data_IF_929881462143
#
_entry.id   IF_929881462143
#
_cell.length_a   1.000
_cell.length_b   1.000
_cell.length_c   1.000
_cell.angle_alpha   90.00
_cell.angle_beta   90.00
_cell.angle_gamma   90.00
#
_symmetry.space_group_name_H-M   'P 1'
#
loop_
_entity.id
_entity.type
_entity.pdbx_description
1 polymer ?
#
# COMPACT_ATOMS: atom_id res chain seq x y z
N UNK A 1 11.94 11.24 -1.08
CA UNK A 1 11.00 11.23 -1.95
C UNK A 1 9.72 9.80 -1.93
N UNK A 2 8.63 10.43 -1.23
CA UNK A 2 7.38 8.74 -1.06
C UNK A 2 7.27 8.56 -2.19
N UNK A 3 7.75 7.36 -2.49
CA UNK A 3 7.32 6.87 -3.82
C UNK A 3 5.82 6.91 -3.87
N UNK A 4 5.40 7.56 -4.95
CA UNK A 4 3.89 7.66 -5.02
C UNK A 4 2.86 6.46 -5.72
N UNK A 5 3.59 5.45 -5.58
CA UNK A 5 3.02 3.77 -6.26
C UNK A 5 3.21 3.19 -4.99
N UNK A 6 3.03 3.34 -3.72
CA UNK A 6 3.30 2.58 -2.23
C UNK A 6 2.09 2.07 -2.12
N UNK A 7 1.51 0.77 -1.71
CA UNK A 7 0.86 0.09 -1.64
C UNK A 7 0.54 -0.05 -0.08
N UNK A 8 -0.20 -0.11 0.65
CA UNK A 8 0.02 -0.48 2.34
C UNK A 8 0.42 -1.75 2.26
N UNK A 9 0.52 -2.93 1.58
CA UNK A 9 1.44 -3.90 1.67
C UNK A 9 3.31 -3.45 2.03
N UNK A 10 3.54 -2.40 0.95
CA UNK A 10 4.94 -1.96 1.07
C UNK A 10 5.24 -1.47 2.13
N UNK A 11 4.27 -0.96 2.64
CA UNK A 11 4.22 0.12 4.10
C UNK A 11 4.49 -1.10 5.06
N UNK A 12 3.63 -2.09 5.20
CA UNK A 12 3.66 -3.16 6.29
C UNK A 12 5.18 -3.99 6.19
N UNK A 13 5.66 -4.50 5.03
CA UNK A 13 7.07 -4.78 4.86
C UNK A 13 8.11 -4.20 5.08
N UNK A 14 7.91 -2.72 4.99
CA UNK A 14 9.19 -1.46 5.30
C UNK A 14 9.09 -1.81 7.13
N UNK A 15 7.96 -1.96 7.55
CA UNK A 15 7.53 -1.47 8.86
C UNK A 15 8.15 -2.99 9.57
N UNK A 16 8.20 -4.32 8.96
CA UNK A 16 8.09 -5.24 9.20
C UNK A 16 9.97 -5.53 9.15
N UNK A 17 10.73 -5.24 8.18
CA UNK A 17 12.04 -5.31 8.37
C UNK A 17 12.86 -4.49 8.86
N UNK A 18 12.46 -3.23 9.62
CA UNK A 18 13.00 -2.82 10.90
C UNK A 18 12.37 -2.77 11.41
N UNK A 19 11.61 -3.08 11.86
CA UNK A 19 11.26 -3.80 13.39
C UNK A 19 12.28 -5.25 13.56
N UNK A 20 12.44 -5.92 13.20
CA UNK A 20 13.45 -6.89 12.61
C UNK A 20 14.88 -6.70 13.33
N UNK A 21 15.28 -5.92 11.73
CA UNK A 21 16.37 -5.03 12.03
C UNK A 21 16.75 -4.42 13.74
N UNK A 22 15.84 -4.14 14.35
CA UNK A 22 16.07 -3.83 15.59
C UNK A 22 16.00 -4.26 16.48
N UNK A 23 14.95 -4.98 16.79
CA UNK A 23 15.11 -6.67 17.61
C UNK A 23 16.35 -7.10 17.70
N UNK A 24 16.96 -7.78 16.33
CA UNK A 24 18.38 -8.11 16.24
C UNK A 24 19.82 -6.95 16.75
N UNK A 25 19.26 -5.86 16.48
CA UNK A 25 19.93 -4.92 17.18
C UNK A 25 20.25 -4.97 18.35
N UNK A 26 19.13 -5.04 19.00
CA UNK A 26 18.90 -5.37 20.53
C UNK A 26 19.56 -6.19 21.15
N UNK A 27 19.06 -7.98 20.89
CA UNK A 27 19.80 -8.45 21.11
C UNK A 27 21.58 -8.81 21.05
N UNK A 28 22.00 -8.40 19.83
CA UNK A 28 23.02 -8.00 19.96
C UNK A 28 23.92 -7.01 20.75
N UNK A 29 23.33 -6.10 21.17
CA UNK A 29 23.61 -4.79 22.00
C UNK A 29 24.48 -4.35 21.12
N UNK A 30 23.93 -3.63 19.92
CA UNK A 30 24.78 -3.33 18.91
C UNK A 30 25.49 -1.55 18.72
N UNK A 31 26.19 -1.78 18.55
CA UNK A 31 26.76 -0.06 18.90
C UNK A 31 28.15 -0.27 18.05
N UNK A 32 28.50 1.30 17.06
CA UNK A 32 29.01 1.15 16.06
C UNK A 32 30.52 1.25 16.81
N UNK A 33 31.90 0.94 16.07
CA UNK A 33 33.15 0.83 16.12
C UNK A 33 33.74 2.14 17.08
N UNK A 34 33.17 3.50 16.88
CA UNK A 34 33.78 4.96 17.05
C UNK A 34 32.79 4.69 18.66
N UNK A 35 31.34 3.87 19.32
CA UNK A 35 31.35 4.20 20.26
C UNK A 35 32.01 3.31 21.43
N UNK A 36 32.06 2.10 20.77
CA UNK A 36 33.18 0.85 21.60
C UNK A 36 34.20 1.47 21.87
N UNK A 37 35.24 1.84 21.12
CA UNK A 37 36.20 2.63 21.16
C UNK A 37 36.39 3.84 22.23
N UNK A 38 35.46 4.48 22.21
CA UNK A 38 35.14 5.17 23.83
C UNK A 38 34.72 4.58 25.02
N UNK A 39 33.83 3.71 25.26
CA UNK A 39 33.59 3.04 25.83
C UNK A 39 34.92 2.26 26.72
N UNK A 40 35.81 1.32 25.97
CA UNK A 40 37.08 1.45 26.36
C UNK A 40 37.87 1.98 27.48
N UNK A 41 37.88 3.23 26.97
CA UNK A 41 38.54 4.27 28.10
C UNK A 41 37.79 4.49 29.07
N UNK A 42 36.48 4.24 29.43
CA UNK A 42 35.83 4.63 30.44
C UNK A 42 35.79 3.57 31.84
N UNK A 43 35.08 3.80 32.84
CA UNK A 43 34.90 2.86 34.09
C UNK A 43 33.92 2.04 33.68
N UNK A 44 33.92 1.18 34.30
CA UNK A 44 32.93 -0.45 34.45
C UNK A 44 31.41 0.03 34.42
N UNK A 45 31.43 0.92 35.41
CA UNK A 45 29.73 1.76 36.17
C UNK A 45 28.83 2.22 35.08
N UNK A 46 30.19 2.90 34.43
CA UNK A 46 29.73 3.88 33.75
C UNK A 46 29.17 3.33 32.13
N UNK A 47 29.92 2.11 31.56
CA UNK A 47 30.19 1.30 30.49
C UNK A 47 28.45 0.93 30.41
N UNK A 48 28.50 0.03 31.98
CA UNK A 48 26.79 -0.96 32.08
C UNK A 48 25.77 -0.17 31.85
N UNK A 49 25.91 1.62 32.37
CA UNK A 49 24.69 2.58 32.85
C UNK A 49 24.34 2.91 31.31
N UNK A 50 25.53 2.91 30.36
CA UNK A 50 25.34 3.25 28.64
C UNK A 50 24.49 2.18 28.05
N UNK A 51 25.30 1.29 28.48
CA UNK A 51 24.48 -0.25 28.03
C UNK A 51 23.28 -0.41 27.99
N UNK A 52 22.90 -0.22 29.64
CA UNK A 52 21.62 -0.36 30.10
C UNK A 52 20.63 0.92 28.81
N UNK A 53 21.30 1.81 28.75
CA UNK A 53 20.68 2.85 28.00
C UNK A 53 20.15 2.50 26.65
N UNK A 54 21.07 2.01 25.95
CA UNK A 54 20.96 1.47 24.52
C UNK A 54 19.89 0.27 24.88
N UNK A 55 20.45 -0.27 25.24
CA UNK A 55 18.79 -1.40 25.51
C UNK A 55 17.71 -0.96 25.89
N UNK A 56 17.46 0.25 26.34
CA UNK A 56 15.99 0.85 26.90
C UNK A 56 15.89 1.90 25.53
N UNK A 57 16.43 2.34 25.21
CA UNK A 57 16.49 3.01 23.50
C UNK A 57 16.32 1.83 22.12
N UNK A 58 16.31 0.88 22.16
CA UNK A 58 15.81 -0.08 21.25
C UNK A 58 15.09 -0.86 21.23
N UNK A 59 14.68 -0.70 22.94
CA UNK A 59 13.02 -1.00 23.29
C UNK A 59 12.27 -0.49 23.39
N UNK A 60 12.47 1.35 23.40
CA UNK A 60 11.49 2.44 23.19
C UNK A 60 11.20 2.10 21.59
N UNK A 61 12.40 2.11 20.96
CA UNK A 61 11.83 2.39 19.02
C UNK A 61 11.08 0.77 18.87
N UNK A 62 11.13 -0.26 19.20
CA UNK A 62 10.59 -1.35 19.44
C UNK A 62 8.69 -1.25 19.74
N UNK A 63 8.61 -0.49 20.94
CA UNK A 63 7.40 -0.52 21.64
C UNK A 63 6.94 0.79 20.83
N UNK A 64 6.97 1.43 20.39
CA UNK A 64 6.54 2.81 19.69
C UNK A 64 6.06 1.92 18.12
N UNK A 65 7.02 1.30 17.46
CA UNK A 65 7.09 0.84 16.09
C UNK A 65 5.38 -0.32 16.44
N UNK A 66 5.96 -0.77 17.24
CA UNK A 66 4.33 -1.70 17.61
C UNK A 66 3.44 -1.78 17.72
N UNK A 67 3.26 -0.55 18.35
CA UNK A 67 2.53 0.85 19.06
C UNK A 67 1.25 1.19 17.83
N UNK A 68 2.29 1.62 16.85
CA UNK A 68 1.90 1.92 15.61
C UNK A 68 1.57 1.69 14.30
N UNK A 69 2.37 0.23 14.07
CA UNK A 69 2.12 -0.69 13.15
C UNK A 69 0.73 -1.35 12.98
N UNK A 70 0.11 -1.21 14.04
CA UNK A 70 -0.86 -2.68 14.71
C UNK A 70 -1.63 -2.67 13.25
N UNK A 71 -2.25 -1.47 12.56
CA UNK A 71 -3.29 -1.52 11.33
C UNK A 71 -2.44 -1.70 10.50
N UNK A 72 -1.12 -2.49 10.60
CA UNK A 72 -0.44 -2.84 9.23
C UNK A 72 -0.24 -4.44 9.15
N UNK A 73 -0.65 -4.98 10.80
CA UNK A 73 0.08 -6.20 10.56
C UNK A 73 -1.38 -6.86 10.10
N UNK A 74 -2.57 -6.92 10.04
CA UNK A 74 -3.31 -7.62 8.93
C UNK A 74 -2.42 -7.40 6.96
N UNK A 75 -1.75 -6.54 6.86
CA UNK A 75 -1.59 -6.29 5.75
C UNK A 75 -0.08 -7.26 5.17
N UNK A 76 0.18 -7.88 6.44
CA UNK A 76 1.68 -8.69 6.38
C UNK A 76 1.52 -10.04 5.47
N UNK A 77 0.05 -10.89 5.63
CA UNK A 77 -0.72 -11.94 4.97
C UNK A 77 -0.15 -11.97 3.20
N UNK A 78 -0.40 -10.16 2.83
CA UNK A 78 -0.63 -10.02 1.48
C UNK A 78 0.92 -9.51 0.66
N UNK A 79 2.09 -9.53 1.88
CA UNK A 79 3.27 -9.49 0.95
C UNK A 79 3.72 -10.79 -0.26
N UNK A 80 3.06 -11.25 -0.31
CA UNK A 80 3.17 -12.18 -1.74
C UNK A 80 2.92 -11.44 -2.57
N UNK A 81 1.76 -10.88 -2.76
CA UNK A 81 1.09 -9.79 -3.77
C UNK A 81 2.32 -8.59 -4.05
N UNK A 82 3.23 -8.54 -3.74
CA UNK A 82 4.64 -7.70 -4.24
C UNK A 82 5.22 -8.32 -5.47
N UNK A 83 5.20 -9.81 -5.43
CA UNK A 83 6.08 -10.76 -6.15
C UNK A 83 7.89 -10.33 -6.29
N UNK A 84 8.11 -10.43 -4.91
CA UNK A 84 9.32 -10.23 -4.49
C UNK A 84 10.00 -11.95 -4.93
N UNK A 85 9.34 -12.68 -4.08
CA UNK A 85 9.49 -13.84 -4.50
C UNK A 85 8.02 -14.57 -5.32
N UNK A 86 7.97 -16.33 -6.22
CA UNK A 86 6.89 -16.84 -6.47
C UNK A 86 6.33 -17.60 -5.07
N UNK A 87 4.49 -16.68 -5.39
CA UNK A 87 4.10 -16.63 -4.33
C UNK A 87 3.60 -18.44 -3.83
N UNK A 88 4.18 -18.73 -2.32
CA UNK A 88 4.07 -20.22 -1.57
C UNK A 88 2.25 -20.14 -1.22
N UNK A 89 1.69 -21.49 -1.22
CA UNK A 89 0.22 -21.49 -1.18
C UNK A 89 -0.12 -20.95 0.46
N UNK A 90 0.59 -21.16 1.05
CA UNK A 90 0.42 -21.06 2.80
C UNK A 90 0.22 -19.56 3.20
N UNK A 91 1.07 -18.71 2.26
CA UNK A 91 1.11 -17.08 2.23
C UNK A 91 -0.60 -16.69 1.84
N UNK A 92 -1.05 -17.45 0.31
CA UNK A 92 -2.49 -17.63 -0.13
C UNK A 92 -3.26 -17.50 0.41
N UNK A 93 -3.36 -18.89 1.19
CA UNK A 93 -4.20 -19.46 2.33
C UNK A 93 -4.51 -18.18 3.56
N UNK A 94 -3.15 -17.48 3.88
CA UNK A 94 -3.24 -17.05 4.71
C UNK A 94 -3.88 -15.51 4.28
N UNK A 95 -4.09 -15.31 3.11
CA UNK A 95 -4.37 -13.62 2.47
C UNK A 95 -5.96 -14.24 2.16
N UNK A 96 -6.34 -15.56 2.24
CA UNK A 96 -8.16 -16.01 1.58
C UNK A 96 -8.89 -15.71 2.82
N UNK A 97 -7.78 -16.54 3.92
CA UNK A 97 -8.47 -16.21 5.36
C UNK A 97 -8.93 -14.86 5.87
N UNK A 98 -7.69 -13.69 5.38
CA UNK A 98 -8.25 -12.41 6.08
C UNK A 98 -9.15 -11.42 5.08
N UNK A 99 -9.38 -11.65 3.71
CA UNK A 99 -10.10 -11.59 2.63
C UNK A 99 -11.56 -11.86 2.96
N UNK A 100 -11.79 -13.17 3.17
CA UNK A 100 -12.97 -13.94 3.60
C UNK A 100 -13.52 -13.13 5.06
N UNK A 101 -12.94 -13.07 5.97
CA UNK A 101 -13.16 -12.20 6.94
C UNK A 101 -13.96 -10.62 7.07
N UNK A 102 -12.94 -10.02 5.79
CA UNK A 102 -13.43 -8.44 5.69
C UNK A 102 -14.54 -8.21 4.58
N UNK A 103 -14.54 -9.23 3.88
CA UNK A 103 -15.36 -8.77 2.78
C UNK A 103 -16.75 -10.41 2.78
N UNK A 104 -17.07 -10.84 3.60
CA UNK A 104 -18.39 -12.12 3.80
C UNK A 104 -19.18 -12.11 2.27
N UNK A 105 -19.35 -11.09 1.56
CA UNK A 105 -20.42 -11.07 0.67
C UNK A 105 -19.45 -11.88 -0.79
N UNK A 106 -17.63 -11.83 -0.50
CA UNK A 106 -17.40 -12.19 -1.76
C UNK A 106 -17.20 -13.37 -1.49
N UNK A 107 -17.58 -14.13 -2.58
CA UNK A 107 -17.01 -15.54 -2.85
C UNK A 107 -15.64 -16.17 -3.52
N UNK A 108 -14.73 -16.09 -2.68
CA UNK A 108 -13.78 -16.94 -3.54
C UNK A 108 -13.34 -17.96 -3.34
N UNK A 109 -13.43 -18.97 -4.83
CA UNK A 109 -13.26 -20.58 -4.97
C UNK A 109 -12.03 -20.85 -4.12
N UNK A 110 -11.37 -21.77 -3.14
CA UNK A 110 -10.70 -22.00 -2.98
C UNK A 110 -9.91 -23.27 -3.47
N UNK A 111 -10.33 -24.27 -4.14
CA UNK A 111 -9.75 -24.98 -5.63
C UNK A 111 -9.26 -24.02 -6.46
N UNK A 112 -10.38 -23.33 -7.23
CA UNK A 112 -9.30 -22.83 -8.58
C UNK A 112 -8.76 -21.77 -7.71
N UNK A 113 -8.69 -20.94 -6.37
CA UNK A 113 -7.43 -20.29 -6.52
C UNK A 113 -6.79 -21.27 -5.98
N UNK A 114 -6.48 -22.23 -5.96
CA UNK A 114 -4.85 -23.04 -6.13
C UNK A 114 -4.41 -23.20 -7.36
N UNK A 115 -5.46 -23.42 -8.21
CA UNK A 115 -4.83 -23.47 -9.93
C UNK A 115 -4.51 -22.43 -10.48
N UNK A 116 -4.96 -21.62 -10.15
CA UNK A 116 -4.94 -20.24 -10.40
C UNK A 116 -3.77 -19.59 -9.90
N UNK A 117 -3.04 -19.63 -8.58
CA UNK A 117 -1.48 -19.38 -7.85
C UNK A 117 -0.99 -20.52 -8.51
N UNK A 118 -0.67 -21.42 -8.71
CA UNK A 118 0.19 -22.56 -9.44
C UNK A 118 0.38 -21.93 -10.94
N UNK A 119 -0.49 -21.60 -11.72
CA UNK A 119 -0.40 -20.55 -12.87
C UNK A 119 0.49 -19.87 -12.53
N UNK A 120 0.32 -18.65 -11.76
CA UNK A 120 0.80 -17.75 -11.60
C UNK A 120 2.60 -17.75 -10.63
N UNK A 121 2.51 -18.86 -10.16
CA UNK A 121 3.90 -19.00 -9.66
C UNK A 121 4.47 -19.70 -10.50
N UNK A 122 4.26 -20.92 -11.55
CA UNK A 122 4.97 -20.92 -13.07
C UNK A 122 5.73 -20.10 -14.13
N UNK A 123 4.56 -18.59 -13.72
CA UNK A 123 4.86 -17.82 -14.31
C UNK A 123 5.69 -16.26 -14.06
N UNK A 124 5.89 -16.45 -13.00
CA UNK A 124 6.90 -15.62 -12.12
C UNK A 124 8.17 -16.23 -11.66
N UNK A 125 8.31 -17.79 -11.72
CA UNK A 125 9.66 -18.24 -11.96
C UNK A 125 10.74 -17.45 -12.27
N UNK A 126 10.74 -17.76 -13.62
CA UNK A 126 10.96 -17.02 -14.55
C UNK A 126 11.37 -15.51 -15.35
N UNK A 127 10.71 -14.82 -14.29
CA UNK A 127 10.08 -13.06 -15.04
C UNK A 127 10.61 -12.65 -13.77
N UNK A 128 11.02 -12.69 -12.68
CA UNK A 128 10.98 -11.95 -11.11
C UNK A 128 12.55 -11.36 -11.71
N UNK A 129 13.93 -12.21 -12.08
CA UNK A 129 14.87 -10.97 -12.13
C UNK A 129 14.38 -10.14 -13.37
N UNK A 130 14.20 -10.08 -14.13
CA UNK A 130 13.52 -9.38 -15.38
C UNK A 130 12.77 -8.39 -14.45
N UNK A 131 11.76 -8.80 -13.61
CA UNK A 131 11.19 -7.06 -13.09
C UNK A 131 12.28 -6.54 -12.26
N UNK A 132 12.67 -7.33 -11.59
CA UNK A 132 13.79 -6.37 -10.96
C UNK A 132 15.06 -5.63 -11.40
N UNK A 133 15.38 -5.81 -12.29
CA UNK A 133 16.32 -6.07 -13.48
C UNK A 133 15.45 -4.08 -13.65
N UNK A 134 14.37 -4.49 -14.11
CA UNK A 134 13.38 -3.01 -14.84
C UNK A 134 12.84 -2.36 -13.92
N UNK A 135 13.26 -2.74 -12.79
CA UNK A 135 12.51 -2.03 -11.36
C UNK A 135 11.16 -2.05 -11.43
N UNK A 136 9.96 -2.72 -12.22
CA UNK A 136 8.84 -3.10 -12.49
C UNK A 136 8.28 -3.10 -10.97
N UNK A 137 7.11 -1.94 -10.62
CA UNK A 137 5.85 -2.31 -9.87
C UNK A 137 5.05 -3.10 -9.92
N UNK A 138 4.46 -3.67 -8.36
CA UNK A 138 4.30 -4.61 -7.93
C UNK A 138 2.80 -4.84 -8.89
N UNK A 139 2.16 -3.41 -9.11
CA UNK A 139 0.77 -3.32 -9.67
C UNK A 139 1.17 -3.33 -11.50
N UNK A 140 2.15 -3.31 -11.92
CA UNK A 140 2.65 -3.61 -13.41
C UNK A 140 2.85 -5.40 -13.47
N UNK A 141 3.41 -5.23 -12.78
CA UNK A 141 3.47 -6.92 -12.50
C UNK A 141 2.44 -7.87 -12.98
N UNK A 142 1.55 -7.41 -12.04
CA UNK A 142 0.50 -8.08 -12.15
C UNK A 142 -0.60 -7.90 -13.11
N UNK A 143 -0.46 -6.58 -13.60
CA UNK A 143 -1.11 -6.49 -14.97
C UNK A 143 -0.72 -6.94 -16.46
N UNK A 144 1.42 -6.93 -16.21
CA UNK A 144 1.51 -8.07 -17.35
C UNK A 144 1.08 -9.76 -16.81
N UNK A 145 0.87 -10.03 -16.06
CA UNK A 145 0.37 -11.26 -15.61
C UNK A 145 -1.43 -11.62 -16.08
N UNK A 146 -1.95 -10.76 -15.34
CA UNK A 146 -3.56 -10.62 -16.14
C UNK A 146 -4.00 -10.41 -17.11
N UNK A 147 -3.21 -9.55 -17.66
CA UNK A 147 -2.95 -9.72 -19.44
C UNK A 147 -2.44 -10.75 -20.21
N UNK A 148 -1.23 -11.91 -19.97
CA UNK A 148 -0.81 -12.87 -20.45
C UNK A 148 -2.23 -13.88 -19.86
N UNK A 149 -2.76 -14.30 -19.17
CA UNK A 149 -3.51 -15.50 -18.51
C UNK A 149 -4.82 -14.71 -19.52
N UNK A 150 -5.18 -13.28 -19.69
CA UNK A 150 -6.51 -13.06 -20.62
C UNK A 150 -6.40 -13.71 -22.04
N UNK A 151 -4.98 -13.72 -22.50
CA UNK A 151 -4.62 -13.61 -24.02
C UNK A 151 -4.51 -15.28 -23.85
N UNK A 152 -4.06 -15.99 -23.06
CA UNK A 152 -4.18 -17.31 -23.20
C UNK A 152 -5.21 -18.06 -22.17
N UNK A 153 -5.99 -17.26 -22.70
CA UNK A 153 -7.06 -17.85 -21.90
C UNK A 153 -7.30 -19.01 -20.17
N UNK A 154 -6.42 -18.78 -19.45
CA UNK A 154 -6.00 -19.27 -18.09
C UNK A 154 -6.76 -18.43 -17.19
N UNK A 155 -7.36 -18.90 -16.30
CA UNK A 155 -7.96 -18.47 -15.28
C UNK A 155 -7.09 -17.43 -14.70
N UNK A 156 -7.81 -16.82 -13.56
CA UNK A 156 -7.50 -16.16 -12.77
C UNK A 156 -8.18 -14.97 -12.10
N UNK A 157 -9.44 -15.70 -11.79
CA UNK A 157 -10.95 -14.51 -11.26
C UNK A 157 -10.34 -14.55 -9.75
N UNK A 158 -9.99 -15.55 -9.14
CA UNK A 158 -10.19 -15.96 -7.42
C UNK A 158 -8.94 -14.97 -7.06
N UNK A 159 -7.80 -15.37 -7.34
CA UNK A 159 -6.45 -14.09 -7.17
C UNK A 159 -6.75 -13.03 -7.75
N UNK A 160 -7.02 -12.49 -8.85
CA UNK A 160 -7.12 -11.36 -9.28
C UNK A 160 -8.30 -10.74 -7.68
N UNK A 161 -9.25 -11.23 -7.21
CA UNK A 161 -9.98 -10.47 -6.13
C UNK A 161 -8.41 -9.95 -5.41
N UNK A 162 -8.13 -11.04 -4.18
CA UNK A 162 -7.26 -11.03 -3.03
C UNK A 162 -5.93 -9.82 -3.91
N UNK A 163 -5.55 -10.04 -5.25
CA UNK A 163 -4.73 -9.03 -5.54
C UNK A 163 -5.24 -7.33 -5.20
N UNK A 164 -6.81 -7.39 -5.86
CA UNK A 164 -7.42 -6.32 -5.98
C UNK A 164 -7.42 -5.46 -4.07
N UNK A 165 -8.03 -6.32 -3.36
CA UNK A 165 -8.06 -5.83 -1.77
C UNK A 165 -6.47 -5.40 -1.43
N UNK A 166 -5.46 -6.01 -1.75
CA UNK A 166 -4.53 -6.06 -1.67
C UNK A 166 -3.40 -4.24 -2.08
N UNK A 167 -4.35 -3.87 -3.30
CA UNK A 167 -3.77 -3.38 -3.99
C UNK A 167 -4.51 -1.69 -3.97
N UNK A 168 -5.72 -2.34 -3.13
CA UNK A 168 -6.29 -0.80 -3.06
C UNK A 168 -5.77 0.07 -2.34
N UNK A 169 -5.94 -0.56 -1.16
CA UNK A 169 -5.30 0.00 0.11
C UNK A 169 -3.72 1.30 -0.13
N UNK A 170 -3.75 2.56 0.11
CA UNK A 170 -3.33 3.33 -0.29
C UNK A 170 -1.95 3.18 1.18
N UNK A 171 -0.44 2.95 0.35
CA UNK A 171 0.58 2.99 1.94
C UNK A 171 0.82 4.39 2.08
N UNK A 172 0.00 5.07 1.91
CA UNK A 172 0.39 6.80 2.68
C UNK A 172 -1.16 7.64 3.00
N UNK A 173 -0.83 8.17 3.86
CA UNK A 173 -2.13 9.46 3.65
C UNK A 173 -1.95 10.55 2.95
N UNK A 174 -0.93 10.61 1.95
CA UNK A 174 -0.57 11.61 1.06
C UNK A 174 -1.47 12.25 0.09
N UNK A 175 -2.57 10.84 -0.20
CA UNK A 175 -3.22 11.10 -1.43
C UNK A 175 -4.36 11.86 -0.53
N UNK A 176 -4.79 11.45 0.53
CA UNK A 176 -5.49 12.30 1.79
C UNK A 176 -5.50 14.01 2.24
N UNK A 177 -4.02 14.09 2.18
CA UNK A 177 -3.88 15.05 2.34
C UNK A 177 -3.38 16.28 1.10
N UNK A 178 -3.57 15.91 0.30
CA UNK A 178 -3.51 16.17 -0.74
C UNK A 178 -5.22 16.90 -1.05
N UNK A 179 -5.77 15.65 -1.30
CA UNK A 179 -7.65 16.26 -0.74
C UNK A 179 -7.72 17.56 -0.13
N UNK A 180 -7.12 17.63 1.12
CA UNK A 180 -7.30 18.73 2.19
C UNK A 180 -6.55 19.56 1.86
N UNK A 181 -5.61 19.72 1.11
CA UNK A 181 -4.41 20.87 0.79
C UNK A 181 -5.80 21.77 -0.82
N UNK A 182 -6.43 20.77 -1.27
CA UNK A 182 -7.14 21.34 -2.49
C UNK A 182 -8.60 22.18 -1.66
N UNK A 183 -8.70 20.79 -0.84
CA UNK A 183 -10.00 21.59 -0.19
C UNK A 183 -9.98 23.01 0.63
N UNK A 184 -8.66 23.53 1.22
CA UNK A 184 -8.21 24.64 2.66
C UNK A 184 -8.13 25.35 1.08
N UNK A 185 -7.60 25.56 -0.24
CA UNK A 185 -7.06 26.56 -1.29
C UNK A 185 -8.68 26.88 -1.74
N UNK A 186 -9.66 25.38 -2.08
CA UNK A 186 -11.09 26.34 -2.44
C UNK A 186 -11.76 26.78 -1.46
N UNK A 187 -11.68 26.36 -0.41
CA UNK A 187 -12.80 26.68 0.87
C UNK A 187 -12.00 27.43 1.95
N UNK A 188 -11.77 28.82 0.82
CA UNK A 188 -11.28 30.70 1.85
C UNK A 188 -12.44 31.14 2.15
N UNK A 189 -12.07 31.64 3.76
CA UNK A 189 -13.44 32.02 4.28
C UNK A 189 -13.76 33.72 3.56
N UNK A 190 -12.56 34.29 3.01
CA UNK A 190 -12.68 35.66 1.43
C UNK A 190 -13.19 35.51 0.65
N UNK A 191 -13.45 34.00 0.09
CA UNK A 191 -13.91 33.79 -0.95
C UNK A 191 -14.78 33.08 -1.46
N UNK A 192 -15.50 32.01 -0.74
CA UNK A 192 -16.94 31.83 -1.25
C UNK A 192 -17.59 30.94 0.12
N UNK A 193 -18.54 31.02 0.81
CA UNK A 193 -19.53 30.05 1.30
C UNK A 193 -20.19 28.79 0.39
N UNK A 194 -19.65 28.38 -0.38
CA UNK A 194 -19.87 26.96 -0.79
C UNK A 194 -20.56 26.24 -0.05
N UNK A 195 -21.16 25.82 -0.24
CA UNK A 195 -21.89 24.47 0.25
C UNK A 195 -21.55 23.01 0.34
N UNK A 196 -21.21 22.86 1.56
CA UNK A 196 -20.60 21.11 2.12
C UNK A 196 -20.51 20.21 0.30
N UNK A 197 -22.15 20.62 -0.44
CA UNK A 197 -22.18 19.24 -1.81
C UNK A 197 -21.43 19.79 -2.77
N UNK A 198 -21.38 20.93 -2.67
CA UNK A 198 -21.01 21.51 -3.58
C UNK A 198 -19.54 21.76 -3.62
N UNK A 199 -18.12 21.65 -2.67
CA UNK A 199 -17.34 21.45 -2.49
C UNK A 199 -17.05 20.04 -2.49
N UNK A 200 -17.94 19.05 -2.52
CA UNK A 200 -17.49 17.74 -2.27
C UNK A 200 -17.32 17.57 -3.55
N UNK A 201 -18.35 17.91 -4.47
CA UNK A 201 -18.77 17.99 -6.11
C UNK A 201 -17.56 18.21 -6.77
N UNK A 202 -16.92 19.33 -6.25
CA UNK A 202 -16.14 19.90 -7.00
C UNK A 202 -14.37 19.36 -6.82
N UNK A 203 -14.00 18.99 -5.74
CA UNK A 203 -13.31 18.06 -5.09
C UNK A 203 -12.90 16.81 -5.91
N UNK A 204 -14.20 16.05 -6.18
CA UNK A 204 -14.24 14.84 -7.24
C UNK A 204 -14.07 14.93 -8.27
N UNK A 205 -14.90 16.34 -8.98
CA UNK A 205 -13.84 16.59 -10.16
C UNK A 205 -12.32 16.59 -10.21
N UNK A 206 -12.38 17.73 -9.73
CA UNK A 206 -10.89 18.25 -9.26
C UNK A 206 -9.62 17.10 -9.42
N UNK A 207 -10.27 15.91 -8.58
CA UNK A 207 -9.25 14.97 -8.28
C UNK A 207 -9.28 13.94 -9.48
N UNK A 208 -10.27 14.09 -9.97
CA UNK A 208 -10.68 12.54 -10.85
C UNK A 208 -10.30 13.00 -12.39
N UNK A 209 -10.05 14.32 -13.21
CA UNK A 209 -9.66 14.80 -13.98
C UNK A 209 -8.87 15.58 -14.05
N UNK A 210 -7.52 14.95 -14.79
CA UNK A 210 -6.41 15.82 -14.61
C UNK A 210 -6.13 17.14 -15.29
N UNK A 211 -6.78 17.62 -16.15
CA UNK A 211 -7.89 18.57 -17.19
C UNK A 211 -8.96 19.06 -17.34
N UNK A 212 -8.77 19.81 -17.68
CA UNK A 212 -10.38 20.38 -19.19
C UNK A 212 -10.61 19.71 -20.04
N UNK A 213 -9.26 19.75 -20.77
CA UNK A 213 -9.50 19.15 -22.26
C UNK A 213 -9.71 17.28 -22.06
N UNK A 214 -9.28 17.00 -21.05
CA UNK A 214 -9.89 15.32 -20.79
C UNK A 214 -11.71 15.75 -19.83
N UNK A 215 -11.71 16.38 -19.12
CA UNK A 215 -12.61 16.68 -18.87
C UNK A 215 -13.88 16.93 -19.61
N UNK A 216 -13.58 17.46 -20.60
CA UNK A 216 -14.23 18.24 -21.63
C UNK A 216 -14.84 17.18 -23.02
N UNK A 217 -13.64 16.09 -22.95
CA UNK A 217 -13.53 15.04 -24.12
C UNK A 217 -14.46 13.59 -23.48
N UNK A 218 -14.87 13.60 -22.34
CA UNK A 218 -15.47 12.67 -21.35
C UNK A 218 -16.94 13.41 -21.09
N UNK A 219 -17.10 14.49 -21.45
CA UNK A 219 -18.66 14.92 -21.17
C UNK A 219 -19.04 14.68 -22.25
N UNK A 220 -18.36 15.39 -24.12
CA UNK A 220 -19.07 15.21 -25.22
C UNK A 220 -19.51 13.83 -25.38
N UNK A 221 -18.66 13.11 -25.36
CA UNK A 221 -19.01 11.31 -25.42
C UNK A 221 -20.34 11.30 -24.35
N UNK A 222 -21.06 11.61 -23.17
CA UNK A 222 -21.57 10.95 -22.45
C UNK A 222 -22.58 12.41 -22.54
N UNK A 223 -23.23 11.66 -23.74
CA UNK A 223 -24.75 12.56 -24.27
C UNK A 223 -26.06 12.83 -23.09
N UNK A 224 -25.64 11.49 -22.36
CA UNK A 224 -26.85 10.88 -20.92
C UNK A 224 -26.99 12.22 -19.94
N UNK A 225 -25.17 12.55 -19.85
CA UNK A 225 -24.72 13.69 -19.06
C UNK A 225 -24.85 14.71 -19.13
N UNK A 226 -24.68 14.79 -20.79
CA UNK A 226 -25.29 16.72 -21.18
C UNK A 226 -26.49 16.99 -20.73
N UNK A 227 -27.41 15.90 -21.14
CA UNK A 227 -29.09 16.55 -20.67
C UNK A 227 -29.39 16.66 -19.92
N UNK A 228 -28.61 16.21 -18.96
CA UNK A 228 -28.86 16.61 -17.66
C UNK A 228 -28.40 17.44 -17.08
N UNK A 229 -27.05 18.34 -17.40
CA UNK A 229 -26.93 19.10 -16.93
C UNK A 229 -27.50 20.50 -17.37
N UNK A 230 -27.97 20.42 -18.72
CA UNK A 230 -29.05 20.94 -19.54
C UNK A 230 -29.98 21.67 -19.24
N UNK A 231 -30.77 20.36 -18.47
CA UNK A 231 -31.83 20.09 -17.70
C UNK A 231 -32.51 21.21 -16.24
N UNK A 232 -33.20 21.52 -16.36
CA UNK A 232 -33.67 22.67 -14.87
C UNK A 232 -33.58 21.81 -13.78
N UNK A 233 -33.38 20.15 -14.19
CA UNK A 233 -33.13 19.25 -12.73
C UNK A 233 -32.28 19.76 -11.95
N UNK A 234 -31.10 20.29 -12.43
CA UNK A 234 -30.03 20.79 -10.78
C UNK A 234 -30.86 22.16 -10.10
N UNK A 235 -31.67 23.02 -10.14
CA UNK A 235 -32.33 24.16 -9.78
C UNK A 235 -33.99 23.38 -8.69
N UNK A 236 -34.38 22.33 -8.92
CA UNK A 236 -35.13 21.86 -7.93
C UNK A 236 -34.61 20.38 -7.31
#
# INVERSE_FOLDING_TARGET
>A
MEKEKSTAVHAAQHLCDLQEKLLERKAALFMGLKVKSILATQERPQVEVFKQSVHTFYEGCISYLQEWSSSFTDMKCFSWTLLEDPPGWDEVESSLRCVSSKLPNIHINETELFDEVTSVKTYTSDKIGLWDRDIKPADERWAEIFTHFKHQNVPFKNVAVICQFAMCLPGTNASVERIFSLMNNTWTNERNRLGLETLKALLITRVNFDGCSEFHARLVDNHSLLKKIHSNMKYA
#
